data_IF_339867285840
#
_entry.id   IF_339867285840
#
_cell.length_a   1.000
_cell.length_b   1.000
_cell.length_c   1.000
_cell.angle_alpha   90.00
_cell.angle_beta   90.00
_cell.angle_gamma   90.00
#
_symmetry.space_group_name_H-M   'P 1'
#
loop_
_entity.id
_entity.type
_entity.pdbx_description
1 polymer ?
#
# COMPACT_ATOMS: atom_id res chain seq x y z
N UNK A 1 28.66 -0.44 -44.41
CA UNK A 1 27.88 -1.77 -44.39
C UNK A 1 26.83 -1.30 -43.25
N UNK A 2 25.52 -0.69 -43.05
CA UNK A 2 24.88 -0.47 -41.97
C UNK A 2 24.33 -1.80 -41.91
N UNK A 3 24.61 -2.14 -40.22
CA UNK A 3 23.90 -3.72 -39.84
C UNK A 3 22.58 -2.88 -38.96
N UNK A 4 21.12 -2.85 -40.30
CA UNK A 4 20.17 -2.56 -39.36
C UNK A 4 20.06 -3.64 -38.26
N UNK A 5 20.30 -3.40 -36.68
CA UNK A 5 19.65 -3.98 -36.02
C UNK A 5 18.14 -4.72 -36.04
N UNK A 6 18.01 -5.95 -36.13
CA UNK A 6 17.04 -6.85 -36.09
C UNK A 6 15.58 -6.39 -35.31
N UNK A 7 15.00 -5.55 -34.64
CA UNK A 7 13.86 -5.56 -33.90
C UNK A 7 13.07 -6.56 -33.54
N UNK A 8 13.98 -7.17 -31.76
CA UNK A 8 13.46 -7.99 -31.58
C UNK A 8 12.18 -7.90 -31.21
N UNK A 9 11.22 -9.03 -31.87
CA UNK A 9 10.05 -9.21 -31.29
C UNK A 9 9.83 -10.06 -30.57
N UNK A 10 9.13 -9.48 -29.22
CA UNK A 10 8.19 -9.72 -28.37
C UNK A 10 7.23 -10.21 -28.04
N UNK A 11 6.92 -11.47 -27.12
CA UNK A 11 5.58 -12.04 -26.86
C UNK A 11 4.52 -10.51 -26.33
N UNK A 12 3.40 -10.30 -26.47
CA UNK A 12 2.58 -9.76 -25.28
C UNK A 12 3.03 -8.96 -23.78
N UNK A 13 3.94 -9.97 -22.88
CA UNK A 13 3.83 -10.28 -21.85
C UNK A 13 4.93 -10.71 -21.40
N UNK A 14 6.21 -10.73 -22.69
CA UNK A 14 8.05 -11.15 -22.80
C UNK A 14 8.01 -10.26 -20.95
N UNK A 15 8.73 -10.34 -20.68
CA UNK A 15 8.93 -10.24 -19.50
C UNK A 15 10.65 -9.07 -19.55
N UNK A 16 10.92 -9.56 -20.81
CA UNK A 16 12.07 -8.44 -20.96
C UNK A 16 11.66 -7.17 -22.62
N UNK A 17 10.04 -7.38 -22.69
CA UNK A 17 9.73 -6.25 -23.27
C UNK A 17 10.33 -5.06 -22.57
N UNK A 18 10.51 -4.28 -23.39
CA UNK A 18 10.24 -2.78 -22.79
C UNK A 18 8.93 -1.75 -22.38
N UNK A 19 9.08 -1.36 -22.36
CA UNK A 19 8.03 -0.33 -21.44
C UNK A 19 8.26 1.55 -21.67
N UNK A 20 9.85 1.76 -21.53
CA UNK A 20 9.72 2.93 -21.45
C UNK A 20 11.58 2.22 -21.96
N UNK A 21 12.25 3.96 -22.39
CA UNK A 21 13.66 4.15 -22.13
C UNK A 21 14.10 4.93 -21.46
N UNK A 22 14.83 5.41 -20.25
CA UNK A 22 15.07 6.28 -19.23
C UNK A 22 16.26 7.49 -19.71
N UNK A 23 17.58 6.68 -20.77
CA UNK A 23 18.53 6.50 -21.97
C UNK A 23 18.71 5.86 -22.77
N UNK A 24 19.51 6.57 -23.55
CA UNK A 24 19.93 5.15 -24.75
C UNK A 24 20.49 4.45 -24.10
N UNK A 25 20.49 2.84 -24.71
CA UNK A 25 20.31 1.65 -24.53
C UNK A 25 20.13 1.43 -22.96
N UNK A 26 19.33 2.26 -22.04
CA UNK A 26 18.91 1.99 -20.93
C UNK A 26 17.07 1.59 -21.11
N UNK A 27 16.18 0.58 -21.23
CA UNK A 27 15.33 0.13 -21.30
C UNK A 27 15.06 -0.69 -19.95
N UNK A 28 13.79 0.24 -19.36
CA UNK A 28 13.08 -0.31 -18.37
C UNK A 28 12.17 -1.85 -19.06
N UNK A 29 11.75 -2.29 -18.60
CA UNK A 29 11.47 -3.63 -19.19
C UNK A 29 9.82 -4.22 -18.14
N UNK A 30 9.09 -5.08 -18.81
CA UNK A 30 7.89 -5.46 -17.89
C UNK A 30 9.24 -6.24 -16.94
N UNK A 31 9.85 -6.80 -16.63
CA UNK A 31 10.35 -7.35 -15.16
C UNK A 31 10.60 -6.59 -14.46
N UNK A 32 11.46 -5.07 -15.05
CA UNK A 32 11.94 -3.90 -13.55
C UNK A 32 10.83 -3.63 -12.94
N UNK A 33 9.68 -3.39 -14.33
CA UNK A 33 7.95 -2.46 -13.53
C UNK A 33 7.61 -3.87 -12.33
N UNK A 34 7.89 -5.03 -12.39
CA UNK A 34 7.49 -6.18 -11.38
C UNK A 34 8.15 -6.07 -10.28
N UNK A 35 9.61 -5.26 -10.41
CA UNK A 35 10.40 -5.27 -9.26
C UNK A 35 9.74 -4.02 -8.32
N UNK A 36 8.92 -3.40 -8.49
CA UNK A 36 8.29 -2.21 -7.88
C UNK A 36 8.84 -0.73 -7.99
N UNK A 37 8.36 -0.25 -7.99
CA UNK A 37 8.45 1.80 -8.59
C UNK A 37 8.08 2.29 -7.21
N UNK A 38 8.87 3.04 -6.75
CA UNK A 38 8.79 4.72 -5.87
C UNK A 38 9.58 5.49 -6.57
N UNK A 39 8.25 6.91 -6.54
CA UNK A 39 8.78 7.61 -7.08
C UNK A 39 8.76 9.25 -5.72
N UNK A 40 9.87 9.54 -5.90
CA UNK A 40 9.98 11.11 -5.09
C UNK A 40 9.61 12.34 -5.64
N UNK A 41 9.11 12.90 -4.99
CA UNK A 41 9.01 14.46 -5.52
C UNK A 41 8.30 15.41 -4.76
N UNK A 42 8.42 16.67 -4.27
CA UNK A 42 7.91 17.75 -3.85
C UNK A 42 6.68 17.85 -4.25
N UNK A 43 5.74 18.78 -3.30
CA UNK A 43 4.27 19.23 -4.13
C UNK A 43 5.07 19.98 -5.69
N UNK A 44 4.34 19.93 -6.81
CA UNK A 44 4.47 20.55 -7.72
C UNK A 44 5.76 20.15 -8.99
N UNK A 45 6.71 19.17 -8.10
CA UNK A 45 8.21 18.41 -8.99
C UNK A 45 7.79 17.92 -10.49
N UNK A 46 6.41 17.71 -10.48
CA UNK A 46 6.41 16.31 -11.76
C UNK A 46 6.29 15.19 -11.24
N UNK A 47 6.28 14.53 -10.57
CA UNK A 47 6.15 13.63 -10.33
C UNK A 47 4.65 12.81 -11.06
N UNK A 48 3.51 12.98 -10.27
CA UNK A 48 2.86 12.53 -11.22
C UNK A 48 2.18 13.09 -12.61
N UNK A 49 2.53 14.40 -12.95
CA UNK A 49 2.62 14.63 -14.52
C UNK A 49 3.76 14.09 -15.52
N UNK A 50 4.91 13.75 -14.55
CA UNK A 50 6.48 13.59 -15.44
C UNK A 50 6.17 11.86 -15.26
N UNK A 51 7.23 11.39 -14.79
CA UNK A 51 7.38 9.77 -14.76
C UNK A 51 6.61 9.12 -14.32
N UNK A 52 5.28 10.02 -13.71
CA UNK A 52 4.52 8.74 -12.83
C UNK A 52 3.55 8.63 -14.28
N UNK A 53 2.98 9.73 -14.94
CA UNK A 53 2.17 10.11 -16.25
C UNK A 53 3.04 8.65 -17.27
N UNK A 54 3.95 9.07 -17.54
CA UNK A 54 5.15 8.04 -18.96
C UNK A 54 4.96 6.10 -18.44
N UNK A 55 5.05 6.02 -16.91
CA UNK A 55 5.05 4.96 -16.46
C UNK A 55 3.34 4.04 -16.33
N UNK A 56 2.41 5.12 -16.29
CA UNK A 56 1.25 4.74 -15.81
C UNK A 56 0.50 4.79 -17.83
N UNK A 57 0.41 5.19 -18.34
CA UNK A 57 0.21 5.33 -20.17
C UNK A 57 1.18 4.07 -20.62
N UNK A 58 2.61 3.86 -19.84
CA UNK A 58 3.14 2.42 -20.87
C UNK A 58 2.23 1.38 -19.94
N UNK A 59 1.71 1.25 -18.84
CA UNK A 59 1.09 0.21 -18.67
C UNK A 59 -0.26 0.15 -19.63
N UNK A 60 -0.74 1.40 -19.51
CA UNK A 60 -2.29 0.96 -20.55
C UNK A 60 -1.92 0.47 -21.53
N UNK A 61 -0.52 1.03 -22.40
CA UNK A 61 -0.93 0.65 -23.90
C UNK A 61 0.17 -0.73 -24.10
N UNK A 62 0.56 -0.77 -22.55
CA UNK A 62 0.96 -2.27 -22.76
C UNK A 62 -0.07 -3.54 -22.58
N UNK A 63 -1.41 -2.92 -21.82
CA UNK A 63 -2.43 -3.76 -21.70
C UNK A 63 -2.35 -4.62 -20.46
N UNK A 64 -1.82 -3.75 -19.47
CA UNK A 64 -1.86 -4.46 -17.94
C UNK A 64 -3.40 -4.20 -17.44
N UNK A 65 -4.20 -4.57 -16.66
CA UNK A 65 -4.99 -4.24 -15.64
C UNK A 65 -4.43 -4.20 -14.20
N UNK A 66 -4.82 -3.13 -13.63
CA UNK A 66 -4.71 -2.35 -12.52
C UNK A 66 -5.50 -2.32 -11.83
N UNK A 67 -5.27 -2.16 -10.43
CA UNK A 67 -5.67 -1.09 -9.42
C UNK A 67 -5.31 0.26 -9.11
N UNK A 68 -6.04 1.13 -9.03
CA UNK A 68 -5.92 2.32 -8.58
C UNK A 68 -6.71 3.42 -7.30
N UNK A 69 -5.62 3.63 -6.70
CA UNK A 69 -6.10 4.08 -5.12
C UNK A 69 -6.01 5.74 -5.58
N UNK A 70 -7.02 6.71 -4.99
CA UNK A 70 -7.64 8.14 -4.94
C UNK A 70 -7.12 8.62 -3.29
N UNK A 71 -6.09 9.75 -3.69
CA UNK A 71 -6.10 10.32 -2.41
C UNK A 71 -7.27 12.08 -2.63
N UNK A 72 -7.15 12.10 -3.74
CA UNK A 72 -7.71 13.95 -4.66
C UNK A 72 -8.66 13.24 -5.46
N UNK A 73 -9.91 14.13 -5.74
CA UNK A 73 -10.58 14.15 -6.86
C UNK A 73 -10.29 14.33 -7.94
N UNK A 74 -9.32 14.83 -8.62
CA UNK A 74 -8.96 15.42 -9.80
C UNK A 74 -8.10 13.70 -10.56
N UNK A 75 -8.00 12.42 -9.51
CA UNK A 75 -7.19 11.73 -9.75
C UNK A 75 -8.09 10.72 -10.97
N UNK A 76 -9.60 11.01 -10.91
CA UNK A 76 -10.63 10.11 -11.51
C UNK A 76 -10.29 10.23 -13.11
N UNK A 77 -10.69 11.91 -13.18
CA UNK A 77 -10.51 12.65 -14.78
C UNK A 77 -8.93 12.05 -15.15
N UNK A 78 -8.04 12.31 -14.67
CA UNK A 78 -6.53 12.01 -14.88
C UNK A 78 -6.43 10.70 -15.60
N UNK A 79 -7.20 9.60 -14.82
CA UNK A 79 -7.10 8.26 -15.28
C UNK A 79 -8.09 7.49 -16.52
N UNK A 80 -9.56 8.10 -16.30
CA UNK A 80 -10.06 8.70 -17.47
C UNK A 80 -9.81 9.35 -18.88
N UNK A 81 -8.93 10.17 -18.74
CA UNK A 81 -8.20 10.22 -19.56
C UNK A 81 -7.23 9.79 -20.31
N UNK A 82 -6.23 8.74 -19.79
CA UNK A 82 -4.94 7.97 -19.70
C UNK A 82 -6.15 7.07 -20.62
N UNK A 83 -7.00 6.34 -19.81
CA UNK A 83 -7.59 5.51 -20.74
C UNK A 83 -8.08 5.39 -21.60
N UNK A 84 -8.31 7.16 -22.55
CA UNK A 84 -9.39 7.46 -23.01
C UNK A 84 -8.16 7.61 -24.62
N UNK A 85 -6.87 8.22 -24.15
CA UNK A 85 -5.69 8.31 -24.87
C UNK A 85 -5.33 6.84 -25.35
N UNK A 86 -5.36 5.60 -24.27
CA UNK A 86 -4.50 4.86 -24.57
C UNK A 86 -5.63 3.38 -25.18
N UNK A 87 -7.03 4.24 -25.43
CA UNK A 87 -8.10 3.08 -26.04
C UNK A 87 -8.52 2.32 -25.14
N UNK A 88 -8.55 2.61 -24.21
CA UNK A 88 -8.95 1.13 -23.43
C UNK A 88 -10.06 1.70 -22.23
N UNK A 89 -10.39 2.77 -22.54
CA UNK A 89 -11.94 3.80 -21.48
C UNK A 89 -13.04 2.25 -21.24
N UNK A 90 -13.29 1.44 -21.84
CA UNK A 90 -14.33 0.53 -21.69
C UNK A 90 -13.67 -0.81 -20.69
N UNK A 91 -12.52 -0.25 -20.38
CA UNK A 91 -12.15 -1.28 -19.37
C UNK A 91 -11.35 -0.79 -18.01
N UNK A 92 -11.99 0.67 -18.04
CA UNK A 92 -12.50 1.28 -16.77
C UNK A 92 -13.70 1.18 -15.90
N UNK A 93 -12.94 0.50 -14.57
CA UNK A 93 -14.40 0.19 -13.77
C UNK A 93 -13.90 1.00 -12.45
N UNK A 94 -15.09 2.22 -12.68
CA UNK A 94 -15.24 3.36 -11.31
C UNK A 94 -15.65 2.74 -10.33
N UNK A 95 -15.34 2.10 -9.32
CA UNK A 95 -15.95 2.11 -8.14
C UNK A 95 -16.70 3.23 -7.01
N UNK A 96 -17.40 3.77 -7.79
CA UNK A 96 -18.01 5.10 -6.58
C UNK A 96 -19.74 5.18 -5.81
N UNK A 97 -20.07 5.76 -4.93
CA UNK A 97 -21.43 5.63 -4.22
C UNK A 97 -22.38 5.60 -5.84
N UNK A 98 -22.07 6.16 -6.90
CA UNK A 98 -22.91 6.59 -7.96
C UNK A 98 -22.80 5.38 -8.94
N UNK A 99 -21.79 4.52 -9.69
CA UNK A 99 -21.66 3.79 -10.32
C UNK A 99 -22.33 2.47 -10.19
N UNK A 100 -22.91 2.17 -9.49
CA UNK A 100 -23.72 0.45 -9.01
C UNK A 100 -22.63 -0.18 -9.06
N UNK A 101 -21.32 -0.15 -8.73
CA UNK A 101 -20.61 -1.15 -8.34
C UNK A 101 -20.58 -1.19 -6.99
N UNK A 102 -20.53 -2.58 -6.61
CA UNK A 102 -20.64 -3.55 -4.94
C UNK A 102 -19.81 -4.62 -5.28
N UNK A 103 -19.40 -4.69 -4.05
CA UNK A 103 -18.20 -5.13 -3.04
C UNK A 103 -18.48 -5.67 -1.98
N UNK A 104 -18.77 -6.88 -1.39
CA UNK A 104 -19.20 -7.26 -0.15
C UNK A 104 -18.03 -8.36 -0.22
N UNK A 105 -17.45 -7.82 1.18
CA UNK A 105 -15.78 -8.49 0.55
C UNK A 105 -15.79 -9.66 1.75
N UNK A 106 -17.11 -9.73 3.00
CA UNK A 106 -17.38 -11.12 3.37
C UNK A 106 -17.98 -11.79 2.97
N UNK A 107 -18.70 -12.10 1.76
CA UNK A 107 -19.12 -12.67 0.70
C UNK A 107 -18.05 -13.14 -0.28
N UNK A 108 -17.19 -12.21 -0.40
CA UNK A 108 -16.05 -12.31 -1.56
C UNK A 108 -15.28 -13.79 -0.81
N UNK A 109 -14.54 -13.39 0.69
CA UNK A 109 -13.87 -13.81 1.50
C UNK A 109 -14.61 -15.73 1.24
N UNK A 110 -15.65 -15.60 1.74
CA UNK A 110 -16.68 -16.78 1.64
C UNK A 110 -16.19 -17.48 0.70
N UNK A 111 -16.71 -17.12 -0.49
CA UNK A 111 -17.56 -17.95 -1.90
C UNK A 111 -16.12 -17.96 -2.92
N UNK A 112 -14.70 -16.89 -2.70
CA UNK A 112 -13.72 -17.20 -3.83
C UNK A 112 -13.68 -18.35 -4.15
N UNK A 113 -12.82 -18.73 -5.35
CA UNK A 113 -12.52 -20.01 -5.68
C UNK A 113 -10.79 -20.25 -5.29
N UNK A 114 -10.42 -20.77 -5.23
CA UNK A 114 -9.11 -21.42 -4.95
C UNK A 114 -9.27 -21.95 -3.27
N UNK A 115 -8.01 -22.95 -3.07
CA UNK A 115 -7.34 -23.49 -1.32
C UNK A 115 -7.81 -21.97 -1.01
N UNK A 116 -7.98 -22.29 0.59
CA UNK A 116 -8.08 -21.50 1.36
C UNK A 116 -9.46 -20.42 1.63
N UNK A 117 -9.93 -20.83 0.73
CA UNK A 117 -11.59 -19.80 0.85
C UNK A 117 -12.32 -20.68 1.83
N UNK A 118 -12.78 -19.25 2.62
CA UNK A 118 -13.81 -19.53 3.98
C UNK A 118 -12.92 -19.79 4.64
N UNK A 119 -11.57 -19.60 5.22
CA UNK A 119 -10.95 -19.97 5.97
C UNK A 119 -10.80 -18.86 6.84
N UNK A 120 -11.59 -18.86 8.39
CA UNK A 120 -11.43 -17.67 9.53
C UNK A 120 -10.12 -16.88 9.68
N UNK A 121 -9.04 -17.42 9.02
CA UNK A 121 -8.06 -17.04 9.44
C UNK A 121 -7.60 -15.66 8.51
N UNK A 122 -7.82 -15.44 7.34
CA UNK A 122 -7.88 -15.20 6.37
C UNK A 122 -8.82 -13.42 6.79
N UNK A 123 -10.44 -14.14 6.63
CA UNK A 123 -11.31 -13.12 7.21
C UNK A 123 -10.47 -12.06 8.36
N UNK A 124 -9.99 -12.50 9.96
CA UNK A 124 -9.49 -12.02 10.62
C UNK A 124 -8.19 -11.14 10.25
N UNK A 125 -7.53 -11.71 9.44
CA UNK A 125 -6.30 -10.76 9.07
C UNK A 125 -6.79 -9.72 8.12
N UNK A 126 -7.73 -9.68 7.44
CA UNK A 126 -8.56 -8.50 6.66
C UNK A 126 -9.17 -7.27 7.55
N UNK A 127 -9.68 -7.99 8.54
CA UNK A 127 -10.11 -7.29 9.68
C UNK A 127 -9.12 -6.23 10.29
N UNK A 128 -8.14 -7.02 10.73
CA UNK A 128 -7.06 -6.40 11.49
C UNK A 128 -5.98 -5.58 10.56
N UNK A 129 -6.06 -5.63 9.11
CA UNK A 129 -5.25 -4.76 8.16
C UNK A 129 -6.22 -3.64 8.34
N UNK A 130 -7.48 -3.64 8.73
CA UNK A 130 -8.53 -2.19 8.31
C UNK A 130 -8.16 -1.65 10.23
N UNK A 131 -8.09 -2.41 11.00
CA UNK A 131 -7.69 -1.78 12.52
C UNK A 131 -6.72 -1.16 12.68
N UNK A 132 -5.37 -1.84 12.24
CA UNK A 132 -4.00 -1.21 12.18
C UNK A 132 -4.07 0.28 11.76
N UNK A 133 -4.31 0.46 10.36
CA UNK A 133 -4.61 1.91 10.10
C UNK A 133 -5.54 3.08 10.94
N UNK A 134 -6.74 2.29 11.73
CA UNK A 134 -7.16 3.22 12.35
C UNK A 134 -6.75 3.59 13.49
N UNK A 135 -5.84 2.29 14.07
CA UNK A 135 -4.47 3.02 15.07
C UNK A 135 -3.53 3.63 14.75
N UNK A 136 -3.13 3.80 13.69
CA UNK A 136 -1.96 4.42 13.05
C UNK A 136 -1.99 5.98 13.18
N UNK A 137 -3.24 5.91 13.01
CA UNK A 137 -4.01 7.30 12.48
C UNK A 137 -4.21 8.38 13.86
N UNK A 138 -4.57 7.32 15.08
CA UNK A 138 -4.93 7.67 16.37
C UNK A 138 -3.52 7.91 17.36
N UNK A 139 -1.93 7.59 16.44
CA UNK A 139 -0.86 8.13 17.44
C UNK A 139 -0.69 6.65 18.53
N UNK A 140 -1.67 5.79 18.17
CA UNK A 140 -1.33 4.52 19.41
C UNK A 140 -0.51 3.54 19.09
N UNK A 141 0.37 3.28 19.68
CA UNK A 141 1.44 1.74 20.13
C UNK A 141 0.47 0.46 20.16
N UNK A 142 0.48 -0.10 19.05
CA UNK A 142 -0.68 -1.36 18.97
C UNK A 142 0.80 -2.13 20.22
N UNK A 143 -0.36 -2.35 21.85
CA UNK A 143 0.53 -3.26 22.33
C UNK A 143 0.26 -5.08 22.28
N UNK A 144 0.98 -5.47 21.81
CA UNK A 144 1.05 -7.23 21.50
C UNK A 144 0.36 -7.76 22.27
N UNK A 145 -0.29 -7.47 23.38
CA UNK A 145 -1.40 -7.83 24.04
C UNK A 145 -2.61 -7.83 23.49
N UNK A 146 -2.83 -6.73 23.28
CA UNK A 146 -4.05 -5.79 22.47
C UNK A 146 -4.62 -6.14 21.34
N UNK A 147 -3.13 -6.69 20.43
CA UNK A 147 -4.04 -7.17 18.79
C UNK A 147 -3.73 -8.83 19.03
N UNK A 148 -3.31 -9.78 20.13
CA UNK A 148 -3.83 -11.17 20.04
C UNK A 148 -5.12 -11.30 20.64
N UNK A 149 -5.60 -10.27 21.63
CA UNK A 149 -7.07 -10.23 22.17
C UNK A 149 -8.03 -10.17 21.02
N UNK A 150 -7.74 -8.97 20.43
CA UNK A 150 -8.73 -8.82 19.17
C UNK A 150 -8.73 -9.71 18.16
N UNK A 151 -7.74 -10.50 17.68
CA UNK A 151 -7.68 -11.43 16.83
C UNK A 151 -8.22 -12.44 17.20
N UNK A 152 -8.30 -12.63 18.69
CA UNK A 152 -8.94 -13.80 19.42
C UNK A 152 -10.41 -13.29 19.45
N UNK A 153 -10.91 -12.40 19.78
CA UNK A 153 -12.66 -12.06 19.55
C UNK A 153 -13.17 -12.20 17.82
N UNK A 154 -12.35 -12.07 17.08
CA UNK A 154 -12.81 -11.53 15.46
C UNK A 154 -12.95 -13.36 15.15
N UNK A 155 -11.81 -14.08 15.57
CA UNK A 155 -11.89 -15.48 14.85
C UNK A 155 -13.29 -16.31 15.83
N UNK A 156 -13.68 -16.12 16.97
CA UNK A 156 -14.48 -16.40 17.83
C UNK A 156 -15.97 -16.32 17.28
N UNK A 157 -15.68 -15.49 16.89
CA UNK A 157 -17.09 -13.90 15.88
C UNK A 157 -17.22 -15.03 14.98
N UNK A 158 -16.51 -15.09 13.69
CA UNK A 158 -16.42 -15.77 12.84
C UNK A 158 -16.66 -16.65 12.62
N UNK A 159 -16.27 -17.77 13.46
CA UNK A 159 -16.40 -19.15 13.84
C UNK A 159 -17.74 -19.28 14.20
N UNK A 160 -18.15 -18.38 15.17
CA UNK A 160 -19.93 -18.51 15.75
C UNK A 160 -20.56 -18.73 14.47
N UNK A 161 -20.60 -17.17 13.75
CA UNK A 161 -21.36 -16.81 12.63
C UNK A 161 -21.12 -18.30 11.71
N UNK A 162 -19.95 -18.90 11.45
CA UNK A 162 -20.28 -19.49 10.39
C UNK A 162 -20.50 -21.22 10.48
N UNK A 163 -21.13 -21.50 12.07
CA UNK A 163 -21.15 -23.05 12.01
C UNK A 163 -22.55 -22.86 12.33
N UNK A 164 -22.74 -21.16 12.81
CA UNK A 164 -24.59 -21.26 13.18
C UNK A 164 -25.41 -20.79 12.49
N UNK A 165 -25.37 -20.12 11.30
CA UNK A 165 -25.58 -19.61 9.88
C UNK A 165 -24.92 -20.22 8.54
N UNK A 166 -24.01 -20.59 8.51
CA UNK A 166 -23.29 -20.76 7.07
C UNK A 166 -22.97 -19.34 6.27
N UNK A 167 -23.18 -18.67 7.28
CA UNK A 167 -22.89 -17.08 6.40
C UNK A 167 -22.37 -15.98 7.32
N UNK A 168 -21.70 -15.33 6.83
CA UNK A 168 -21.00 -13.78 7.71
C UNK A 168 -21.50 -12.77 7.41
N UNK A 169 -21.97 -11.76 8.21
CA UNK A 169 -22.52 -10.01 7.89
C UNK A 169 -21.51 -9.25 8.80
N UNK A 170 -21.21 -8.39 8.82
CA UNK A 170 -21.16 -7.17 9.41
C UNK A 170 -21.97 -6.92 10.85
N UNK A 171 -23.68 -6.29 10.45
CA UNK A 171 -24.20 -6.39 11.04
C UNK A 171 -24.40 -7.76 12.10
N UNK A 172 -24.46 -8.87 11.75
CA UNK A 172 -24.27 -10.14 12.75
C UNK A 172 -23.02 -9.95 13.59
N UNK A 173 -21.76 -9.84 13.25
CA UNK A 173 -20.62 -9.85 13.72
C UNK A 173 -20.99 -8.56 14.93
N UNK A 174 -21.22 -7.61 14.86
CA UNK A 174 -21.58 -6.37 15.87
C UNK A 174 -22.60 -6.99 16.69
N UNK A 175 -23.76 -7.29 16.44
CA UNK A 175 -24.92 -7.86 17.11
C UNK A 175 -23.81 -9.15 18.04
N UNK A 176 -23.05 -9.68 17.42
CA UNK A 176 -22.53 -11.02 18.47
C UNK A 176 -21.75 -10.19 19.52
N UNK A 177 -20.80 -9.69 19.44
CA UNK A 177 -19.87 -8.90 20.17
C UNK A 177 -20.81 -7.86 21.29
N UNK A 178 -21.76 -7.43 21.14
CA UNK A 178 -22.57 -6.02 21.66
C UNK A 178 -23.99 -6.89 22.35
N UNK A 179 -24.10 -7.59 21.85
CA UNK A 179 -25.10 -8.70 23.18
C UNK A 179 -24.17 -9.63 23.86
N UNK A 180 -22.59 -10.17 23.57
CA UNK A 180 -22.13 -11.11 24.38
C UNK A 180 -22.33 -10.38 25.98
N UNK A 181 -21.92 -11.58 26.72
CA UNK A 181 -21.95 -11.53 28.18
C UNK A 181 -21.13 -10.79 28.90
N UNK A 182 -21.08 -9.85 29.84
CA UNK A 182 -20.24 -8.54 30.47
C UNK A 182 -19.45 -9.77 31.58
N UNK A 183 -20.10 -10.65 32.34
CA UNK A 183 -19.45 -11.34 33.56
C UNK A 183 -20.20 -12.46 33.41
N UNK A 184 -20.24 -13.07 34.55
CA UNK A 184 -20.56 -14.26 35.00
C UNK A 184 -21.94 -14.57 35.10
N UNK A 185 -22.34 -13.17 36.15
CA UNK A 185 -24.21 -13.20 36.11
C UNK A 185 -24.54 -13.07 34.76
N UNK A 186 -24.31 -12.43 33.61
CA UNK A 186 -25.20 -12.72 32.65
C UNK A 186 -25.45 -13.74 31.67
N UNK A 187 -24.44 -14.60 32.26
CA UNK A 187 -24.22 -16.30 31.77
C UNK A 187 -25.26 -17.25 32.80
N UNK A 188 -25.75 -16.72 33.58
CA UNK A 188 -26.55 -17.18 34.39
C UNK A 188 -27.83 -16.75 34.34
N UNK A 189 -28.31 -15.69 34.03
CA UNK A 189 -29.20 -15.00 33.69
C UNK A 189 -29.97 -15.24 32.37
N UNK A 190 -31.45 -15.86 32.68
CA UNK A 190 -32.37 -16.37 31.91
C UNK A 190 -32.88 -15.02 30.80
N UNK A 191 -32.99 -14.03 31.41
CA UNK A 191 -33.54 -12.60 30.70
C UNK A 191 -32.10 -12.58 29.33
N UNK A 192 -31.38 -12.55 30.14
CA UNK A 192 -30.02 -11.86 29.41
C UNK A 192 -29.97 -13.40 28.24
N UNK A 193 -30.21 -14.59 28.02
CA UNK A 193 -30.15 -15.48 27.19
C UNK A 193 -31.32 -15.48 26.49
N UNK A 194 -32.81 -14.78 26.52
CA UNK A 194 -33.47 -14.58 25.71
C UNK A 194 -32.88 -13.37 24.33
N UNK A 195 -32.33 -12.31 25.31
CA UNK A 195 -32.10 -11.29 24.16
C UNK A 195 -30.79 -11.24 23.65
N UNK A 196 -29.84 -11.59 23.75
CA UNK A 196 -28.19 -11.93 23.76
C UNK A 196 -28.30 -13.13 22.48
N UNK A 197 -28.32 -12.14 21.24
CA UNK A 197 -28.20 -12.59 20.20
C UNK A 197 -26.55 -13.69 20.19
N UNK A 198 -25.60 -13.37 20.66
CA UNK A 198 -24.38 -14.48 20.66
C UNK A 198 -24.83 -15.44 21.52
N UNK A 199 -25.67 -15.67 22.47
CA UNK A 199 -26.50 -16.78 22.95
C UNK A 199 -27.43 -17.41 22.52
N UNK A 200 -28.37 -16.77 21.30
CA UNK A 200 -29.26 -17.54 20.17
C UNK A 200 -28.27 -17.99 19.37
N UNK A 201 -27.08 -17.69 18.82
CA UNK A 201 -26.22 -18.02 18.20
C UNK A 201 -25.37 -19.24 18.43
N UNK A 202 -24.95 -19.41 19.77
CA UNK A 202 -24.70 -20.61 19.83
C UNK A 202 -25.56 -21.88 20.19
N UNK A 203 -27.10 -21.49 20.64
CA UNK A 203 -27.88 -22.44 20.83
C UNK A 203 -28.26 -23.11 19.23
N UNK A 204 -28.56 -22.05 18.85
CA UNK A 204 -28.68 -22.75 16.51
C UNK A 204 -27.14 -23.45 16.48
N UNK A 205 -25.90 -23.26 16.66
CA UNK A 205 -24.89 -24.19 16.28
C UNK A 205 -24.84 -25.35 17.04
N UNK A 206 -25.26 -25.85 18.77
CA UNK A 206 -25.91 -26.87 19.07
C UNK A 206 -26.19 -27.79 18.56
N UNK A 207 -27.57 -27.26 18.19
CA UNK A 207 -28.79 -28.19 16.98
C UNK A 207 -28.33 -28.37 15.68
N UNK A 208 -27.06 -28.12 15.29
CA UNK A 208 -26.59 -28.57 14.07
C UNK A 208 -26.04 -29.83 14.16
N UNK A 209 -25.79 -30.83 12.62
CA UNK A 209 -25.65 -31.95 12.73
C UNK A 209 -23.62 -31.68 12.40
N UNK A 210 -22.71 -31.86 13.24
CA UNK A 210 -21.48 -31.19 12.72
C UNK A 210 -20.59 -32.43 12.64
N UNK A 211 -19.65 -32.48 11.48
CA UNK A 211 -18.45 -33.09 11.87
C UNK A 211 -17.45 -32.88 13.50
N UNK A 212 -16.78 -33.91 13.72
CA UNK A 212 -15.85 -34.25 14.67
C UNK A 212 -15.42 -32.83 14.66
N UNK A 213 -14.34 -32.48 13.75
CA UNK A 213 -13.47 -31.25 13.74
C UNK A 213 -14.78 -30.05 13.87
N UNK A 214 -15.87 -29.69 13.61
CA UNK A 214 -16.34 -28.87 13.47
C UNK A 214 -17.31 -28.53 14.58
N UNK A 215 -17.22 -29.62 15.63
CA UNK A 215 -17.85 -29.81 16.92
C UNK A 215 -16.48 -29.54 17.89
N UNK A 216 -15.49 -29.62 17.21
CA UNK A 216 -13.75 -29.39 18.56
C UNK A 216 -14.17 -27.67 18.38
N UNK A 217 -14.35 -27.41 17.64
CA UNK A 217 -14.23 -25.67 17.23
C UNK A 217 -15.13 -24.90 17.21
N UNK A 218 -16.47 -25.73 17.75
CA UNK A 218 -17.66 -24.97 18.19
C UNK A 218 -17.48 -24.95 19.82
N UNK A 219 -17.16 -26.13 20.44
CA UNK A 219 -16.39 -26.28 21.71
C UNK A 219 -15.80 -25.14 22.38
N UNK A 220 -14.31 -24.56 21.62
CA UNK A 220 -13.39 -23.71 21.92
C UNK A 220 -14.44 -22.54 21.41
N UNK A 221 -15.16 -22.50 20.96
CA UNK A 221 -15.70 -21.08 20.40
C UNK A 221 -16.62 -20.68 21.21
N UNK A 222 -17.36 -21.72 22.07
CA UNK A 222 -18.45 -21.69 23.28
C UNK A 222 -17.62 -21.33 24.17
N UNK A 223 -16.59 -22.30 24.64
CA UNK A 223 -15.71 -21.85 26.13
C UNK A 223 -15.68 -20.17 26.22
N UNK A 224 -14.85 -19.68 25.00
CA UNK A 224 -14.32 -18.10 24.91
C UNK A 224 -16.03 -17.39 25.38
N UNK A 225 -16.93 -17.09 24.64
CA UNK A 225 -17.86 -16.44 24.61
C UNK A 225 -18.68 -16.64 26.00
N UNK A 226 -18.92 -17.90 26.67
CA UNK A 226 -19.19 -17.82 27.96
C UNK A 226 -18.31 -17.86 29.53
N UNK A 227 -17.34 -18.60 28.76
CA UNK A 227 -16.50 -18.53 30.01
C UNK A 227 -15.06 -17.58 30.07
N UNK A 228 -14.41 -17.06 28.80
CA UNK A 228 -12.95 -16.38 29.09
C UNK A 228 -13.27 -15.10 28.38
N UNK A 229 -14.34 -14.48 27.40
CA UNK A 229 -14.84 -13.62 27.28
C UNK A 229 -15.21 -12.50 28.56
N UNK A 230 -16.57 -12.94 29.59
CA UNK A 230 -16.51 -12.60 30.58
C UNK A 230 -15.47 -12.26 31.83
N UNK A 231 -14.29 -13.37 31.57
CA UNK A 231 -13.09 -13.09 32.67
C UNK A 231 -12.06 -12.05 32.11
N UNK A 232 -12.25 -10.98 31.12
CA UNK A 232 -11.44 -10.73 30.94
C UNK A 232 -11.76 -9.21 31.97
N UNK A 233 -10.41 -8.79 31.99
CA UNK A 233 -10.69 -7.30 32.52
C UNK A 233 -11.71 -6.14 32.03
N UNK A 234 -12.47 -5.44 32.44
CA UNK A 234 -12.85 -4.48 31.98
C UNK A 234 -12.64 -3.59 30.74
N UNK A 235 -11.54 -3.42 31.35
CA UNK A 235 -10.18 -2.34 30.55
C UNK A 235 -10.18 -3.16 29.32
N UNK A 236 -9.17 -4.37 29.81
CA UNK A 236 -9.26 -5.28 28.04
C UNK A 236 -10.49 -5.30 27.03
N UNK A 237 -11.35 -5.39 27.78
CA UNK A 237 -12.77 -5.98 27.05
C UNK A 237 -12.92 -4.63 26.34
N UNK A 238 -13.37 -3.64 26.81
CA UNK A 238 -13.66 -2.28 26.22
C UNK A 238 -12.77 -1.83 25.46
N UNK A 239 -11.40 -1.74 25.32
CA UNK A 239 -10.38 -1.53 24.22
C UNK A 239 -11.12 -2.52 22.94
N UNK A 240 -11.09 -3.73 23.11
CA UNK A 240 -10.98 -4.76 22.07
C UNK A 240 -12.86 -4.14 21.56
N UNK A 241 -13.82 -4.44 22.60
CA UNK A 241 -14.92 -3.92 21.88
C UNK A 241 -14.89 -2.96 21.00
N UNK A 242 -14.80 -1.24 21.73
CA UNK A 242 -14.65 -0.27 20.86
C UNK A 242 -14.04 -0.13 19.96
N UNK A 243 -12.70 -0.87 19.83
CA UNK A 243 -12.27 -0.88 18.51
C UNK A 243 -12.66 -1.57 17.83
N UNK A 244 -13.65 -2.72 17.87
CA UNK A 244 -14.10 -3.55 16.43
C UNK A 244 -15.35 -2.91 15.94
N UNK A 245 -16.11 -2.24 17.15
CA UNK A 245 -17.62 -1.47 16.84
C UNK A 245 -17.50 0.04 16.21
N UNK A 246 -16.53 0.48 16.86
CA UNK A 246 -16.05 2.02 15.99
C UNK A 246 -15.50 1.86 14.28
N UNK A 247 -14.84 0.63 14.18
CA UNK A 247 -14.84 0.25 12.96
C UNK A 247 -15.81 -0.14 12.03
N UNK A 248 -16.52 -1.38 12.90
CA UNK A 248 -18.17 -1.86 12.19
C UNK A 248 -19.32 -0.64 11.88
N UNK A 249 -19.02 0.46 12.78
CA UNK A 249 -20.33 1.33 12.66
C UNK A 249 -20.04 1.93 11.15
N UNK A 250 -18.59 2.22 10.73
CA UNK A 250 -18.27 2.93 9.36
C UNK A 250 -18.87 1.81 8.38
N UNK A 251 -18.55 0.67 8.62
CA UNK A 251 -19.65 -0.70 7.21
C UNK A 251 -20.97 -0.83 7.43
N UNK A 252 -21.26 -0.36 8.87
CA UNK A 252 -23.09 -0.48 8.78
C UNK A 252 -23.72 0.75 8.37
N UNK A 253 -23.10 1.89 8.11
CA UNK A 253 -24.20 3.01 7.91
C UNK A 253 -23.23 3.71 6.38
N UNK A 254 -24.43 4.19 5.53
CA UNK A 254 -24.28 4.99 4.38
C UNK A 254 -23.30 4.23 3.23
N UNK A 255 -22.78 4.85 2.43
CA UNK A 255 -22.24 4.68 1.47
C UNK A 255 -20.92 3.00 1.88
N UNK A 256 -21.04 2.90 2.65
CA UNK A 256 -19.48 1.93 3.01
C UNK A 256 -20.87 0.65 2.72
N UNK A 257 -21.95 0.54 3.74
CA UNK A 257 -22.39 -0.38 3.86
C UNK A 257 -23.32 -0.57 2.94
N UNK A 258 -23.83 0.07 1.48
CA UNK A 258 -24.20 0.23 0.57
C UNK A 258 -23.01 -0.36 -1.04
N UNK A 259 -22.34 -0.23 -0.71
CA UNK A 259 -20.73 -0.51 -1.50
C UNK A 259 -20.20 -2.06 -1.24
N UNK A 260 -19.92 -2.11 0.22
CA UNK A 260 -19.27 -3.07 0.42
C UNK A 260 -19.89 -4.18 1.46
N UNK A 261 -21.30 -4.27 1.97
CA UNK A 261 -21.63 -4.58 2.62
C UNK A 261 -23.30 -5.71 2.29
N UNK A 262 -23.46 -5.29 0.98
CA UNK A 262 -24.60 -6.08 0.38
C UNK A 262 -24.15 -7.11 -0.81
N UNK A 263 -23.88 -6.62 -2.14
CA UNK A 263 -23.90 -7.28 -2.82
C UNK A 263 -22.38 -7.75 -3.59
N UNK A 264 -22.14 -8.22 -4.95
CA UNK A 264 -20.85 -8.37 -5.58
C UNK A 264 -21.21 -8.55 -6.22
N UNK A 265 -20.56 -7.86 -7.44
CA UNK A 265 -20.82 -7.06 -9.15
C UNK A 265 -19.45 -6.52 -9.66
N UNK A 266 -18.33 -6.78 -8.64
CA UNK A 266 -17.36 -6.22 -9.18
C UNK A 266 -16.04 -7.03 -8.80
N UNK A 267 -14.80 -7.63 -9.43
CA UNK A 267 -14.45 -8.64 -8.16
C UNK A 267 -12.68 -8.02 -8.56
N UNK A 268 -11.53 -8.17 -7.63
CA UNK A 268 -10.19 -7.65 -8.32
C UNK A 268 -9.57 -8.29 -9.52
N UNK A 269 -9.61 -10.00 -9.48
CA UNK A 269 -9.87 -10.73 -10.89
C UNK A 269 -10.28 -9.87 -12.09
N UNK A 270 -11.01 -8.80 -12.15
CA UNK A 270 -11.08 -8.51 -13.46
C UNK A 270 -9.90 -7.94 -13.87
N UNK A 271 -9.19 -7.21 -13.07
CA UNK A 271 -7.40 -6.69 -13.06
C UNK A 271 -6.63 -7.91 -14.12
N UNK A 272 -6.86 -8.98 -14.12
CA UNK A 272 -6.71 -10.43 -14.66
C UNK A 272 -6.34 -10.58 -16.13
N UNK A 273 -7.74 -9.84 -16.26
CA UNK A 273 -8.46 -9.98 -17.77
C UNK A 273 -8.13 -8.64 -18.20
N UNK A 274 -7.33 -7.92 -17.71
CA UNK A 274 -7.10 -6.07 -18.39
C UNK A 274 -7.89 -5.01 -17.71
N UNK A 275 -8.89 -5.62 -16.74
CA UNK A 275 -9.80 -4.77 -16.22
C UNK A 275 -8.94 -3.78 -15.23
N UNK A 276 -9.29 -2.38 -15.05
CA UNK A 276 -8.74 -1.26 -14.18
C UNK A 276 -9.73 -0.70 -13.87
N UNK A 277 -9.45 -0.99 -12.46
CA UNK A 277 -10.05 -0.55 -11.09
C UNK A 277 -10.07 0.78 -10.79
N UNK A 278 -11.02 1.50 -10.42
CA UNK A 278 -10.46 2.79 -10.10
C UNK A 278 -11.18 3.37 -8.59
N UNK A 279 -10.55 2.97 -7.63
CA UNK A 279 -11.89 3.62 -6.71
C UNK A 279 -12.07 5.04 -5.97
N UNK A 280 -13.16 5.95 -6.52
CA UNK A 280 -13.17 7.06 -6.80
C UNK A 280 -14.21 7.37 -4.98
N UNK A 281 -13.26 7.09 -4.61
CA UNK A 281 -13.37 7.79 -2.72
C UNK A 281 -12.56 8.21 -1.88
N UNK A 282 -11.77 9.78 -2.84
CA UNK A 282 -11.04 10.47 -2.56
C UNK A 282 -10.95 10.81 -1.10
N UNK A 283 -9.41 10.90 -0.01
CA UNK A 283 -9.58 10.56 1.24
C UNK A 283 -9.52 11.32 1.49
N UNK A 284 -9.41 12.68 0.33
CA UNK A 284 -9.78 14.24 1.09
C UNK A 284 -10.73 14.73 0.86
N UNK A 285 -12.00 13.84 0.53
CA UNK A 285 -13.55 14.17 0.48
C UNK A 285 -14.20 12.93 1.75
N UNK A 286 -13.52 12.26 1.17
CA UNK A 286 -14.36 10.76 2.03
C UNK A 286 -13.79 10.64 3.64
N UNK A 287 -12.42 11.23 3.74
CA UNK A 287 -11.94 10.95 5.17
C UNK A 287 -11.19 9.59 5.12
N UNK A 288 -11.83 8.88 6.77
CA UNK A 288 -11.89 7.50 7.08
C UNK A 288 -12.47 6.59 6.05
N UNK A 289 -13.77 7.39 5.87
CA UNK A 289 -14.19 6.11 5.33
C UNK A 289 -13.53 5.43 3.55
N UNK A 290 -13.17 6.50 3.17
CA UNK A 290 -12.42 6.51 1.71
C UNK A 290 -11.21 5.67 1.94
N UNK A 291 -10.52 5.99 2.87
CA UNK A 291 -9.45 5.17 3.35
C UNK A 291 -9.51 3.66 3.98
N UNK A 292 -10.56 3.78 4.65
CA UNK A 292 -11.01 2.19 4.91
C UNK A 292 -11.49 1.54 3.62
N UNK A 293 -12.21 2.03 2.90
CA UNK A 293 -12.39 0.95 1.46
C UNK A 293 -11.56 0.83 0.59
N UNK A 294 -10.80 1.83 0.12
CA UNK A 294 -9.47 1.74 -0.96
C UNK A 294 -8.30 0.60 0.13
N UNK A 295 -7.79 0.74 0.85
CA UNK A 295 -7.35 -0.33 1.80
C UNK A 295 -8.03 -2.11 2.15
N UNK A 296 -8.89 -1.71 2.10
CA UNK A 296 -9.61 -3.13 2.29
C UNK A 296 -9.77 -3.54 0.87
N UNK A 297 -10.10 -3.21 -0.07
CA UNK A 297 -10.17 -3.71 -1.55
C UNK A 297 -8.77 -3.99 -1.96
N UNK A 298 -7.46 -2.88 -1.84
CA UNK A 298 -6.08 -3.11 -2.14
C UNK A 298 -5.98 -3.96 -1.15
N UNK A 299 -6.30 -4.77 -0.19
CA UNK A 299 -5.53 -5.63 0.75
C UNK A 299 -6.35 -7.64 -0.18
N UNK A 300 -7.65 -7.24 -0.27
CA UNK A 300 -7.94 -8.21 -1.17
C UNK A 300 -7.64 -8.32 -2.53
N UNK A 301 -7.15 -7.10 -3.27
CA UNK A 301 -6.59 -7.15 -4.64
C UNK A 301 -4.97 -8.17 -4.30
N UNK A 302 -4.27 -7.62 -3.79
CA UNK A 302 -2.95 -8.22 -3.72
C UNK A 302 -2.89 -9.23 -3.30
N UNK A 303 -3.93 -10.12 -1.91
CA UNK A 303 -4.09 -11.64 -1.99
C UNK A 303 -4.45 -12.67 -3.11
N UNK A 304 -5.54 -11.40 -3.82
CA UNK A 304 -5.81 -11.92 -5.34
C UNK A 304 -4.76 -11.76 -6.42
N UNK A 305 -4.08 -11.25 -6.62
CA UNK A 305 -2.95 -11.13 -7.65
C UNK A 305 -1.44 -12.26 -7.04
N UNK A 306 -1.37 -12.51 -5.57
CA UNK A 306 -0.82 -13.45 -5.22
C UNK A 306 -1.49 -14.89 -5.52
N UNK A 307 -2.57 -15.14 -5.58
CA UNK A 307 -3.14 -16.75 -5.37
C UNK A 307 -3.15 -16.91 -7.22
N UNK A 308 -2.85 -15.90 -7.83
CA UNK A 308 -3.33 -15.97 -9.70
C UNK A 308 -2.04 -17.02 -10.21
N UNK A 309 -2.79 -17.70 -11.06
CA UNK A 309 -1.72 -19.01 -12.04
C UNK A 309 -1.30 -17.95 -12.62
N UNK A 310 0.05 -17.64 -12.47
CA UNK A 310 0.98 -16.19 -13.34
C UNK A 310 1.43 -17.42 -14.94
N UNK A 311 1.83 -18.51 -14.67
CA UNK A 311 1.42 -19.08 -16.14
C UNK A 311 0.49 -19.68 -17.22
N UNK A 312 -0.52 -19.44 -16.42
CA UNK A 312 -1.97 -19.23 -17.19
C UNK A 312 -2.43 -18.17 -17.90
N UNK A 313 -2.05 -17.26 -17.01
CA UNK A 313 -2.64 -15.80 -17.54
C UNK A 313 -1.30 -14.67 -16.94
N UNK A 314 -0.47 -14.95 -18.10
CA UNK A 314 0.73 -14.08 -17.71
C UNK A 314 0.91 -12.77 -18.09
N UNK A 315 -0.35 -11.91 -18.32
CA UNK A 315 -0.76 -10.59 -18.11
C UNK A 315 -0.05 -10.31 -16.80
N UNK A 316 0.76 -8.97 -16.66
CA UNK A 316 0.64 -8.15 -15.30
C UNK A 316 -0.02 -7.91 -14.97
N UNK A 317 -0.66 -6.91 -14.05
CA UNK A 317 -1.67 -6.37 -13.29
C UNK A 317 -0.20 -5.41 -12.56
N UNK A 318 -1.37 -3.87 -12.55
CA UNK A 318 -0.64 -2.57 -11.19
C UNK A 318 -1.23 -2.39 -10.07
N UNK A 319 -0.84 -1.64 -9.30
CA UNK A 319 -1.28 -1.46 -8.65
C UNK A 319 -0.85 0.45 -8.21
N UNK A 320 -1.79 0.84 -8.53
CA UNK A 320 -1.16 2.57 -8.57
C UNK A 320 -1.27 3.22 -7.22
N UNK A 321 -0.19 4.04 -6.40
CA UNK A 321 -0.88 4.83 -5.50
C UNK A 321 -0.39 6.34 -5.35
N UNK A 322 -0.70 7.07 -5.65
CA UNK A 322 0.08 8.55 -5.59
C UNK A 322 -0.81 8.81 -3.67
N UNK A 323 -0.13 9.89 -3.33
CA UNK A 323 -0.20 9.78 -1.35
C UNK A 323 0.11 8.75 -0.97
N UNK A 324 1.18 7.71 -1.20
CA UNK A 324 1.02 6.29 -0.92
C UNK A 324 1.39 6.63 0.87
N UNK A 325 1.75 7.44 1.52
CA UNK A 325 2.07 7.35 2.59
C UNK A 325 0.60 7.09 3.41
N UNK A 326 -0.50 7.37 2.61
CA UNK A 326 -1.70 7.00 3.66
C UNK A 326 -2.42 5.77 3.58
N UNK A 327 -1.75 4.97 2.56
CA UNK A 327 -3.11 3.82 2.36
C UNK A 327 -1.77 2.76 2.63
N UNK A 328 -0.11 3.17 3.57
CA UNK A 328 0.77 1.59 3.16
C UNK A 328 -0.02 1.00 4.75
N UNK A 329 0.69 0.22 4.40
CA UNK A 329 0.45 -1.12 5.59
C UNK A 329 1.19 -2.28 5.68
N UNK A 330 1.39 -2.85 6.74
CA UNK A 330 2.22 -3.83 7.31
C UNK A 330 2.49 -4.70 5.89
N UNK A 331 1.29 -5.39 5.06
CA UNK A 331 0.80 -6.41 4.20
C UNK A 331 1.96 -5.77 3.12
N UNK A 332 2.42 -4.09 2.80
CA UNK A 332 2.66 -3.51 2.08
C UNK A 332 4.29 -4.43 1.47
N UNK A 333 4.52 -4.53 3.20
CA UNK A 333 6.23 -4.90 2.61
C UNK A 333 6.04 -6.27 2.30
N UNK A 334 5.69 -7.40 2.87
CA UNK A 334 5.36 -8.73 2.40
C UNK A 334 4.65 -8.83 0.75
N UNK A 335 3.41 -8.21 1.04
CA UNK A 335 3.45 -8.45 -0.58
C UNK A 335 4.08 -8.01 -1.46
N UNK A 336 5.56 -7.16 -1.64
CA UNK A 336 6.00 -6.65 -2.02
C UNK A 336 7.53 -7.43 -2.19
N UNK A 337 7.42 -8.80 -1.71
CA UNK A 337 8.66 -9.52 -1.83
C UNK A 337 7.92 -10.43 -2.61
N UNK A 338 6.38 -10.82 -3.00
CA UNK A 338 6.05 -12.13 -3.83
C UNK A 338 5.63 -11.08 -5.06
N UNK A 339 5.35 -10.00 -5.07
CA UNK A 339 4.96 -9.39 -6.55
C UNK A 339 5.33 -9.41 -7.72
N UNK A 340 7.22 -9.65 -7.75
CA UNK A 340 7.74 -10.09 -9.11
C UNK A 340 7.40 -11.26 -9.53
N UNK A 341 6.89 -12.63 -8.55
CA UNK A 341 6.84 -13.70 -8.76
C UNK A 341 4.96 -13.66 -8.97
N UNK A 342 4.44 -12.76 -9.32
CA UNK A 342 3.02 -12.46 -9.15
C UNK A 342 3.04 -11.50 -10.46
N UNK A 343 3.82 -10.98 -11.10
CA UNK A 343 3.89 -9.98 -11.69
C UNK A 343 3.24 -8.83 -12.13
N UNK A 344 2.87 -8.31 -10.61
CA UNK A 344 2.22 -7.36 -10.20
C UNK A 344 3.51 -6.07 -10.18
N UNK A 345 3.16 -4.69 -10.87
CA UNK A 345 3.69 -3.91 -10.86
C UNK A 345 3.61 -2.60 -10.11
N UNK A 346 4.10 -2.94 -8.87
CA UNK A 346 3.37 -1.74 -7.88
C UNK A 346 3.82 -0.14 -8.31
N UNK A 347 3.22 0.95 -8.14
CA UNK A 347 3.93 2.33 -8.30
C UNK A 347 3.33 3.21 -7.05
N UNK A 348 4.66 3.26 -6.26
CA UNK A 348 4.05 4.04 -4.73
C UNK A 348 4.67 5.62 -5.45
N UNK A 349 3.66 6.43 -4.75
CA UNK A 349 4.53 8.00 -4.78
C UNK A 349 3.90 9.09 -3.85
N UNK A 350 5.48 9.34 -3.75
CA UNK A 350 5.04 10.11 -2.32
C UNK A 350 6.07 11.52 -2.24
N UNK A 351 5.63 12.29 -1.40
CA UNK A 351 7.09 13.60 -1.08
C UNK A 351 8.28 13.39 -0.65
N UNK A 352 8.24 12.82 0.39
CA UNK A 352 9.91 12.35 1.08
C UNK A 352 9.74 11.43 2.04
N UNK A 353 10.29 10.64 2.21
CA UNK A 353 10.86 9.63 3.46
C UNK A 353 10.31 9.57 4.74
N UNK A 354 10.07 11.36 4.75
CA UNK A 354 9.41 11.76 6.34
C UNK A 354 7.68 11.46 6.14
N UNK A 355 7.22 11.49 5.73
CA UNK A 355 6.03 10.98 5.06
C UNK A 355 5.85 9.67 5.65
N UNK A 356 6.43 8.58 5.24
CA UNK A 356 5.83 7.48 5.05
C UNK A 356 6.44 7.01 7.37
N UNK A 357 7.59 7.46 7.47
CA UNK A 357 7.91 7.28 8.65
C UNK A 357 6.69 8.12 9.47
N UNK A 358 6.15 9.19 9.25
CA UNK A 358 5.16 9.83 9.99
C UNK A 358 3.79 8.90 9.96
N UNK A 359 3.14 8.40 8.82
CA UNK A 359 1.91 7.31 8.51
C UNK A 359 2.07 6.33 9.52
N UNK A 360 3.51 5.84 9.73
CA UNK A 360 3.43 4.26 10.41
C UNK A 360 3.85 4.81 11.98
N UNK A 361 3.45 6.14 12.78
CA UNK A 361 3.28 6.48 14.02
C UNK A 361 5.10 7.05 14.98
N UNK A 362 5.94 7.39 13.42
CA UNK A 362 6.96 7.82 13.83
C UNK A 362 7.72 6.36 14.46
N UNK A 363 9.23 7.04 14.96
CA UNK A 363 10.04 6.44 16.00
C UNK A 363 10.83 5.18 15.26
N UNK A 364 12.31 4.39 15.22
CA UNK A 364 13.32 3.64 15.31
C UNK A 364 12.25 2.91 14.32
N UNK A 365 10.85 1.76 15.10
CA UNK A 365 10.83 0.93 14.46
C UNK A 365 9.71 0.88 12.74
N UNK A 366 9.26 2.43 13.29
CA UNK A 366 8.82 2.94 11.70
C UNK A 366 9.74 3.41 10.69
N UNK A 367 10.70 3.42 10.83
CA UNK A 367 11.71 3.64 10.13
C UNK A 367 12.60 2.24 9.49
N UNK A 368 12.60 1.38 10.26
CA UNK A 368 13.23 0.04 9.91
C UNK A 368 12.03 -0.92 8.88
N UNK A 369 10.51 -0.82 9.36
CA UNK A 369 9.47 -0.49 8.54
C UNK A 369 9.83 -0.03 7.15
N UNK A 370 9.53 1.08 7.26
CA UNK A 370 9.81 2.10 5.72
C UNK A 370 11.29 1.25 5.00
N UNK A 371 12.25 1.50 5.59
CA UNK A 371 13.48 1.17 5.19
C UNK A 371 13.32 -0.30 4.65
N UNK A 372 13.00 -1.32 5.11
CA UNK A 372 12.39 -2.51 4.84
C UNK A 372 11.34 -2.30 3.37
N UNK A 373 10.50 -1.68 3.39
CA UNK A 373 9.79 -1.49 2.62
C UNK A 373 9.98 -1.08 0.92
N UNK A 374 10.98 0.18 1.06
CA UNK A 374 12.03 0.65 0.02
C UNK A 374 12.76 -0.20 -0.29
N UNK A 375 13.24 -1.02 0.46
CA UNK A 375 14.62 -1.82 0.24
C UNK A 375 13.90 -3.05 -1.38
N UNK A 376 12.49 -3.19 -1.17
CA UNK A 376 12.03 -4.24 -1.74
C UNK A 376 11.45 -3.55 -2.92
N UNK A 377 11.29 -2.26 -3.59
CA UNK A 377 10.98 -1.03 -4.47
C UNK A 377 12.89 -1.51 -5.40
N UNK A 378 12.73 -1.92 -6.59
CA UNK A 378 14.53 -1.62 -7.41
C UNK A 378 14.34 -0.47 -7.78
N UNK A 379 13.07 -0.21 -8.70
CA UNK A 379 13.30 1.01 -9.56
C UNK A 379 12.82 2.26 -8.54
N UNK A 380 13.25 3.27 -8.41
CA UNK A 380 13.70 4.52 -7.63
C UNK A 380 14.02 5.86 -8.55
N UNK A 381 13.19 6.67 -8.37
CA UNK A 381 12.97 7.90 -9.54
C UNK A 381 12.67 9.17 -8.44
N UNK A 382 13.62 10.18 -8.65
CA UNK A 382 13.79 11.34 -7.65
C UNK A 382 13.67 12.54 -8.56
N UNK A 383 12.39 13.08 -8.17
CA UNK A 383 11.91 14.89 -8.97
C UNK A 383 12.74 15.67 -8.12
N UNK A 384 12.68 17.16 -8.05
CA UNK A 384 12.76 18.51 -7.27
C UNK A 384 12.66 17.85 -5.76
N UNK A 385 13.24 17.73 -4.82
CA UNK A 385 12.97 17.30 -3.22
C UNK A 385 13.82 18.40 -2.76
N UNK A 386 13.09 19.48 -1.72
CA UNK A 386 13.79 20.17 -0.65
C UNK A 386 13.89 19.19 0.83
N UNK A 387 13.26 18.09 1.03
CA UNK A 387 14.07 17.20 2.14
C UNK A 387 15.10 16.53 2.52
N UNK A 388 15.91 16.87 3.62
CA UNK A 388 17.47 16.64 3.71
C UNK A 388 17.74 15.20 3.43
N UNK A 389 16.56 14.55 3.98
CA UNK A 389 16.61 13.20 4.49
C UNK A 389 16.73 12.50 3.41
N UNK A 390 15.60 12.30 2.32
CA UNK A 390 15.19 12.10 1.11
C UNK A 390 16.54 12.43 0.30
N UNK A 391 17.06 13.54 0.07
CA UNK A 391 18.04 13.96 -0.76
C UNK A 391 19.14 13.24 -0.10
N UNK A 392 19.62 13.14 0.82
CA UNK A 392 20.76 12.49 1.62
C UNK A 392 20.69 10.74 1.39
N UNK A 393 19.45 10.22 1.28
CA UNK A 393 19.37 8.96 1.25
C UNK A 393 19.43 8.22 -0.22
N UNK A 394 18.96 9.51 -1.43
CA UNK A 394 18.87 9.13 -2.63
C UNK A 394 20.35 9.27 -3.21
N UNK A 395 21.53 10.28 -2.97
CA UNK A 395 22.94 10.18 -2.51
C UNK A 395 23.53 8.51 -2.37
N UNK A 396 23.46 8.31 -1.23
CA UNK A 396 23.87 7.34 -0.89
C UNK A 396 23.13 6.08 -1.52
N UNK A 397 22.39 6.09 -2.42
CA UNK A 397 21.92 4.80 -2.81
C UNK A 397 23.09 4.89 -4.51
N UNK A 398 22.91 6.50 -4.50
CA UNK A 398 23.45 6.37 -6.44
C UNK A 398 24.98 6.06 -6.14
N UNK A 399 25.98 6.27 -4.68
CA UNK A 399 26.92 5.77 -4.04
C UNK A 399 28.10 7.04 -4.84
N UNK A 400 29.00 6.88 -4.06
CA UNK A 400 30.32 7.22 -4.08
C UNK A 400 31.29 7.09 -5.16
N UNK A 401 32.01 8.34 -5.72
CA UNK A 401 32.77 7.80 -6.19
C UNK A 401 33.98 8.27 -6.16
N UNK A 402 35.56 8.56 -6.23
CA UNK A 402 36.58 8.77 -5.97
C UNK A 402 36.84 9.96 -6.93
N UNK A 403 36.83 11.18 -6.37
CA UNK A 403 37.16 12.23 -7.81
C UNK A 403 38.32 12.79 -7.11
N UNK A 404 39.42 13.76 -8.56
CA UNK A 404 40.58 14.44 -8.19
C UNK A 404 39.79 15.59 -7.78
N UNK A 405 40.23 16.56 -6.87
CA UNK A 405 40.68 17.60 -6.50
C UNK A 405 41.62 18.27 -6.72
N UNK A 406 41.89 19.80 -7.89
CA UNK A 406 42.92 20.00 -7.79
C UNK A 406 43.19 21.68 -6.87
N UNK A 407 43.56 21.43 -5.77
CA UNK A 407 43.38 22.42 -5.49
C UNK A 407 44.87 23.61 -5.99
N UNK A 408 44.50 24.72 -6.03
CA UNK A 408 45.66 25.75 -6.42
C UNK A 408 45.65 26.80 -5.58
N UNK A 409 47.21 26.43 -4.68
CA UNK A 409 47.43 27.88 -4.00
C UNK A 409 48.34 29.04 -4.69
N UNK A 410 47.89 29.95 -4.61
CA UNK A 410 48.89 31.00 -4.82
C UNK A 410 48.96 31.99 -3.60
N UNK A 411 50.78 31.89 -3.24
CA UNK A 411 50.88 32.61 -2.07
C UNK A 411 52.35 34.13 -3.14
N UNK A 412 51.53 35.36 -2.58
CA UNK A 412 52.57 36.49 -2.98
C UNK A 412 53.02 36.95 -1.45
N UNK A 413 54.51 36.08 -1.84
CA UNK A 413 54.84 36.94 -0.47
C UNK A 413 55.88 38.29 -0.85
N UNK A 414 54.79 39.39 -0.33
CA UNK A 414 55.52 40.39 -0.05
C UNK A 414 56.80 40.59 1.23
N UNK A 415 58.18 40.90 0.68
CA UNK A 415 59.04 41.17 1.57
C UNK A 415 59.40 42.39 1.33
N UNK A 416 58.93 43.13 2.70
CA UNK A 416 58.52 44.69 2.81
C UNK A 416 60.27 45.24 3.08
N UNK A 417 60.81 45.02 2.12
CA UNK A 417 62.42 45.66 1.55
C UNK A 417 61.91 46.83 0.21
N UNK A 418 61.69 47.87 1.01
CA UNK A 418 61.14 49.21 0.10
C UNK A 418 62.68 49.70 -0.61
N UNK A 419 63.05 48.71 -1.88
CA UNK A 419 64.40 49.37 -2.25
C UNK A 419 64.79 49.09 -3.83
N UNK A 420 64.11 47.73 -4.09
CA UNK A 420 63.92 47.16 -5.84
C UNK A 420 63.28 47.13 -6.03
N UNK A 421 62.26 46.78 -7.29
CA UNK A 421 61.57 46.31 -7.72
C UNK A 421 61.15 45.00 -8.56
N UNK A 422 61.93 44.26 -8.12
CA UNK A 422 61.99 43.10 -9.21
C UNK A 422 62.76 41.56 -8.54
N UNK A 423 61.72 41.56 -7.84
CA UNK A 423 61.41 39.81 -7.73
C UNK A 423 60.12 39.70 -6.63
N UNK A 424 58.76 39.77 -7.32
CA UNK A 424 58.30 39.15 -7.29
C UNK A 424 58.13 37.77 -7.43
N UNK A 425 58.23 36.85 -6.26
CA UNK A 425 58.00 35.51 -6.09
C UNK A 425 57.11 34.94 -6.11
N UNK A 426 56.02 35.11 -7.53
CA UNK A 426 54.69 33.90 -7.62
C UNK A 426 55.02 32.43 -7.60
N UNK A 427 54.88 32.29 -6.26
CA UNK A 427 54.63 30.54 -5.62
C UNK A 427 53.55 30.03 -6.18
N UNK A 428 53.44 29.44 -7.55
CA UNK A 428 52.25 28.76 -7.24
C UNK A 428 52.18 27.45 -7.28
N UNK A 429 51.43 26.79 -6.15
CA UNK A 429 51.31 25.55 -5.79
C UNK A 429 50.44 24.97 -6.29
N UNK A 430 50.45 23.12 -7.14
CA UNK A 430 49.39 22.86 -7.23
C UNK A 430 49.40 21.66 -6.73
N UNK A 431 48.58 21.39 -6.13
CA UNK A 431 48.50 19.84 -4.58
C UNK A 431 46.78 19.46 -5.47
N UNK A 432 47.53 17.80 -5.71
CA UNK A 432 46.26 16.93 -5.98
C UNK A 432 45.66 16.10 -4.86
N UNK A 433 44.38 16.05 -4.69
CA UNK A 433 44.02 15.37 -3.53
C UNK A 433 42.84 14.29 -4.14
N UNK A 434 42.77 12.94 -3.72
CA UNK A 434 41.13 12.34 -4.25
C UNK A 434 40.92 12.11 -3.09
N UNK A 435 39.14 12.51 -3.28
CA UNK A 435 38.32 12.38 -1.67
C UNK A 435 37.17 11.48 -2.38
N UNK A 436 36.86 10.44 -1.48
CA UNK A 436 35.14 10.11 -1.61
C UNK A 436 34.39 10.77 -1.76
N UNK A 437 33.80 11.33 -2.51
CA UNK A 437 32.57 12.16 -2.76
C UNK A 437 31.14 11.31 -3.27
N UNK A 438 30.14 11.90 -2.97
CA UNK A 438 28.89 11.37 -3.56
C UNK A 438 28.99 11.78 -4.95
N UNK A 439 28.30 10.86 -5.91
CA UNK A 439 28.12 11.21 -6.87
C UNK A 439 27.26 12.30 -7.87
N UNK A 440 25.96 11.95 -6.85
CA UNK A 440 25.34 13.45 -6.84
C UNK A 440 24.99 13.66 -5.61
N UNK A 441 25.47 15.09 -5.31
CA UNK A 441 25.15 15.26 -4.43
C UNK A 441 24.02 15.96 -3.86
N UNK A 442 23.28 15.86 -2.26
CA UNK A 442 22.16 16.00 -2.37
C UNK A 442 21.49 17.08 -1.76
N UNK A 443 22.28 18.43 -2.66
CA UNK A 443 21.99 19.17 -2.88
C UNK A 443 21.57 19.81 -4.71
N UNK A 444 21.54 18.82 -5.10
CA UNK A 444 21.50 18.65 -6.54
C UNK A 444 19.89 18.01 -6.47
N UNK A 445 19.13 17.59 -5.92
CA UNK A 445 17.89 17.51 -6.14
C UNK A 445 17.20 18.38 -5.81
N UNK A 446 17.66 19.66 -5.21
CA UNK A 446 17.02 20.59 -5.21
C UNK A 446 17.12 21.59 -6.38
N UNK A 447 18.26 21.24 -7.10
CA UNK A 447 18.14 22.29 -8.22
C UNK A 447 17.42 21.40 -9.49
N UNK A 448 16.96 20.63 -9.71
CA UNK A 448 16.16 19.35 -10.77
C UNK A 448 15.04 20.84 -10.72
N UNK A 449 14.66 20.34 -12.05
CA UNK A 449 13.70 21.50 -12.60
C UNK A 449 12.07 20.73 -12.34
N UNK A 450 11.19 21.28 -12.02
CA UNK A 450 10.31 21.10 -11.80
C UNK A 450 8.92 21.18 -12.75
N UNK A 451 9.00 21.42 -13.66
CA UNK A 451 8.24 21.21 -14.75
C UNK A 451 7.33 23.05 -14.69
N UNK A 452 5.72 23.06 -15.53
CA UNK A 452 5.88 23.93 -15.81
C UNK A 452 6.39 25.01 -17.17
N UNK A 453 5.71 26.46 -17.17
CA UNK A 453 6.06 27.09 -18.62
C UNK A 453 7.34 27.83 -18.38
N UNK A 454 8.05 27.68 -17.16
CA UNK A 454 9.44 28.05 -17.22
C UNK A 454 10.24 27.46 -17.82
N UNK A 455 10.47 26.13 -17.74
CA UNK A 455 11.03 24.86 -18.22
C UNK A 455 10.35 24.21 -18.98
N UNK A 456 9.98 24.98 -20.21
CA UNK A 456 8.51 24.74 -21.03
C UNK A 456 8.31 22.67 -21.23
N UNK A 457 7.73 22.94 -19.79
CA UNK A 457 6.93 21.43 -19.17
C UNK A 457 7.79 20.52 -18.87
N UNK A 458 9.09 20.76 -19.31
CA UNK A 458 9.75 19.59 -18.81
C UNK A 458 10.32 19.57 -17.49
N UNK A 459 10.41 18.33 -16.91
CA UNK A 459 10.75 17.60 -15.87
C UNK A 459 11.86 16.74 -15.60
N UNK A 460 12.85 16.97 -14.14
CA UNK A 460 13.88 16.06 -13.93
C UNK A 460 13.88 15.23 -13.37
#
# INVERSE_FOLDING_TARGET
>A
MFFKKKQKHYEPFDLERPLLSFAKNDAWTIRDACEGTQIFGATGSGKTSGSGQAIAKSFLNGGFGGLILTAKKDERATWEKYCYEAGCLDALFIISPKSGYKFNFLDYELNRAGDGAGHTENLVSLFFTILEIAEQKSGGSSDPYWERATKQLLRNTIDLLSIAQGRISMMDMYKVITTAPLDYEDVQDTEWAKHSFCYQLIKQAKQKNLSHSKKMDLDFTIRFWLNEFPNLSDRTRSIIVSSFTSMADCFLRGVLRDMFCTETNIFPEFTHEGGIILIDLPIKEYGQLGLFAQVLFKYIWQQAAERREVYKNPRPVFLWVDESQNFITSYDQQFQTTARSSRACTVYLTQNLPNYTAALAGGSEARAKVDAFLGNLQTKIFHANGDHRTNTWASDLIAKTWQYRSNLSSSMSNDGKVFFPETTGKQSGVSHSEALNYQVLPHEFTQLRKGGYKNNLLVD
#
